data_IF_162556857771
#
_entry.id   IF_162556857771
#
_cell.length_a   1.000
_cell.length_b   1.000
_cell.length_c   1.000
_cell.angle_alpha   90.00
_cell.angle_beta   90.00
_cell.angle_gamma   90.00
#
_symmetry.space_group_name_H-M   'P 1'
#
loop_
_entity.id
_entity.type
_entity.pdbx_description
1 polymer ?
#
# COMPACT_ATOMS: atom_id res chain seq x y z
N UNK A 1 10.06 8.77 -7.29
CA UNK A 1 9.53 9.01 -7.45
C UNK A 1 9.73 10.89 -8.20
N UNK A 2 8.95 11.36 -9.15
CA UNK A 2 9.10 12.58 -9.67
C UNK A 2 8.24 13.85 -9.03
N UNK A 3 8.64 15.01 -8.59
CA UNK A 3 7.55 15.89 -7.88
C UNK A 3 7.32 17.06 -8.54
N UNK A 4 5.96 17.33 -9.00
CA UNK A 4 5.75 18.60 -9.86
C UNK A 4 4.98 19.23 -8.96
N UNK A 5 5.24 19.98 -7.89
CA UNK A 5 4.72 20.82 -6.45
C UNK A 5 3.97 22.06 -7.27
N UNK A 6 4.13 23.07 -8.05
CA UNK A 6 3.55 23.76 -8.73
C UNK A 6 2.11 23.57 -9.86
N UNK A 7 2.13 21.95 -10.31
CA UNK A 7 0.99 21.29 -10.80
C UNK A 7 0.33 20.43 -10.21
N UNK A 8 0.87 20.36 -9.12
CA UNK A 8 -0.18 19.81 -8.19
C UNK A 8 -0.19 18.20 -8.14
N UNK A 9 0.95 17.87 -8.57
CA UNK A 9 0.66 16.45 -8.78
C UNK A 9 2.20 15.67 -8.55
N UNK A 10 2.52 14.86 -8.54
CA UNK A 10 3.50 13.42 -8.51
C UNK A 10 3.20 12.47 -9.20
N UNK A 11 4.46 11.70 -10.07
CA UNK A 11 4.49 10.26 -10.74
C UNK A 11 5.26 9.24 -10.08
N UNK A 12 5.00 8.10 -10.09
CA UNK A 12 6.43 7.37 -10.19
C UNK A 12 7.36 7.12 -11.59
N UNK A 13 8.42 7.25 -11.15
CA UNK A 13 9.55 6.98 -12.68
C UNK A 13 9.59 5.67 -12.77
N UNK A 14 9.14 5.28 -13.85
CA UNK A 14 9.47 4.25 -14.47
C UNK A 14 10.03 3.17 -13.69
N UNK A 15 11.73 3.34 -14.02
CA UNK A 15 12.86 2.78 -13.28
C UNK A 15 12.50 2.83 -12.17
N UNK A 16 11.62 3.38 -10.91
CA UNK A 16 11.70 2.97 -9.74
C UNK A 16 10.59 2.03 -9.17
N UNK A 17 9.72 1.52 -10.42
CA UNK A 17 8.15 0.76 -10.08
C UNK A 17 9.02 -0.62 -9.47
N UNK A 18 9.91 -0.97 -10.22
CA UNK A 18 10.23 -2.56 -9.94
C UNK A 18 10.64 -2.66 -8.94
N UNK A 19 11.73 -2.20 -8.06
CA UNK A 19 12.50 -1.98 -6.44
C UNK A 19 11.74 -1.34 -5.79
N UNK A 20 10.58 -0.46 -5.97
CA UNK A 20 9.62 -0.41 -5.11
C UNK A 20 8.66 -1.31 -4.80
N UNK A 21 7.94 -1.11 -5.54
CA UNK A 21 6.63 -1.27 -5.40
C UNK A 21 6.38 -3.08 -5.86
N UNK A 22 6.83 -3.81 -7.04
CA UNK A 22 6.75 -4.88 -7.80
C UNK A 22 7.53 -5.66 -7.56
N UNK A 23 8.76 -5.94 -7.00
CA UNK A 23 9.94 -6.70 -6.97
C UNK A 23 9.64 -8.11 -7.23
N UNK A 24 8.67 -8.45 -7.01
CA UNK A 24 8.34 -10.00 -6.35
C UNK A 24 7.19 -10.54 -8.09
N UNK A 25 6.52 -9.12 -8.40
CA UNK A 25 5.94 -9.69 -9.71
C UNK A 25 6.71 -10.17 -11.03
N UNK A 26 6.20 -10.45 -11.96
CA UNK A 26 6.22 -10.94 -13.35
C UNK A 26 6.40 -9.44 -14.10
N UNK A 27 7.07 -9.62 -15.49
CA UNK A 27 7.21 -8.50 -15.81
C UNK A 27 6.02 -8.33 -16.77
N UNK A 28 5.05 -8.80 -16.86
CA UNK A 28 3.91 -8.88 -17.45
C UNK A 28 2.90 -8.36 -16.23
N UNK A 29 3.29 -8.15 -15.04
CA UNK A 29 1.59 -7.49 -14.16
C UNK A 29 3.11 -6.02 -14.04
N UNK A 30 4.23 -6.31 -14.32
CA UNK A 30 4.83 -4.64 -14.22
C UNK A 30 4.85 -3.97 -15.51
N UNK A 31 4.63 -4.73 -16.61
CA UNK A 31 4.05 -3.96 -17.69
C UNK A 31 2.33 -3.27 -17.44
N UNK A 32 1.86 -4.39 -17.10
CA UNK A 32 0.15 -4.09 -16.84
C UNK A 32 0.00 -2.40 -15.74
N UNK A 33 1.10 -2.82 -14.75
CA UNK A 33 0.95 -1.51 -13.37
C UNK A 33 1.27 -0.68 -14.66
N UNK A 34 2.35 -0.46 -15.52
CA UNK A 34 2.66 1.11 -16.40
C UNK A 34 1.90 1.66 -16.95
N UNK A 35 0.84 0.47 -17.87
CA UNK A 35 -0.21 1.25 -18.36
C UNK A 35 -0.85 1.91 -17.65
N UNK A 36 -1.51 1.39 -16.44
CA UNK A 36 -2.85 2.25 -15.83
C UNK A 36 -2.30 2.64 -14.02
N UNK A 37 -1.32 3.30 -14.33
CA UNK A 37 -0.60 4.14 -13.18
C UNK A 37 -0.66 5.38 -14.16
N UNK A 38 -1.34 6.36 -12.98
CA UNK A 38 -0.88 8.09 -13.55
C UNK A 38 -0.64 8.71 -12.79
N UNK A 39 -1.02 9.78 -12.69
CA UNK A 39 -0.71 11.26 -11.74
C UNK A 39 -1.55 10.93 -10.63
N UNK A 40 -0.91 11.64 -9.40
CA UNK A 40 -0.98 11.31 -7.89
C UNK A 40 -0.78 12.93 -7.53
N UNK A 41 -2.26 13.32 -7.17
CA UNK A 41 -2.23 14.93 -6.58
C UNK A 41 -1.55 15.01 -4.88
N UNK A 42 -0.41 16.01 -5.21
CA UNK A 42 0.25 16.48 -4.16
C UNK A 42 -0.76 16.88 -2.85
N UNK A 43 -2.14 17.82 -3.27
CA UNK A 43 -2.46 18.05 -1.59
C UNK A 43 -3.31 16.72 -0.88
N UNK A 44 -3.99 15.88 -1.43
CA UNK A 44 -4.15 14.75 -0.13
C UNK A 44 -2.84 14.13 0.19
N UNK A 45 -1.84 14.25 0.25
CA UNK A 45 -0.82 13.64 0.78
C UNK A 45 -0.46 14.19 2.15
N UNK A 46 -0.56 15.68 1.61
CA UNK A 46 0.23 16.50 2.78
C UNK A 46 -0.95 17.46 3.62
N UNK A 47 -2.01 17.26 3.93
CA UNK A 47 -3.48 17.33 4.48
C UNK A 47 -3.72 16.27 5.83
N UNK A 48 -3.39 16.72 7.14
CA UNK A 48 -3.91 15.66 8.00
C UNK A 48 -5.30 15.23 7.65
N UNK A 49 -5.71 13.83 7.72
CA UNK A 49 -6.65 12.83 8.00
C UNK A 49 -7.39 13.48 9.52
N UNK A 50 -8.85 13.74 9.05
CA UNK A 50 -9.60 13.88 10.39
C UNK A 50 -10.36 12.92 10.74
N UNK A 51 -10.45 11.98 11.88
CA UNK A 51 -11.28 10.70 12.15
C UNK A 51 -11.51 10.71 13.87
N UNK A 52 -12.88 10.33 13.87
CA UNK A 52 -13.61 10.46 15.33
C UNK A 52 -13.37 8.77 15.74
N UNK A 53 -13.63 8.53 17.16
CA UNK A 53 -14.42 6.93 17.58
C UNK A 53 -15.36 6.85 17.42
N UNK A 54 -16.38 7.46 17.25
CA UNK A 54 -17.91 7.08 16.63
C UNK A 54 -17.54 6.97 15.38
N UNK A 55 -17.02 6.89 14.58
CA UNK A 55 -17.13 6.51 13.04
C UNK A 55 -16.00 5.22 13.01
N UNK A 56 -14.90 6.26 12.38
CA UNK A 56 -13.75 5.35 12.02
C UNK A 56 -13.26 4.75 13.46
N UNK A 57 -13.17 4.87 14.35
CA UNK A 57 -12.64 3.97 15.38
C UNK A 57 -13.75 3.10 15.98
N UNK A 58 -15.15 3.27 15.51
CA UNK A 58 -15.96 2.05 15.69
C UNK A 58 -15.96 1.34 14.42
N UNK A 59 -15.15 0.88 13.58
CA UNK A 59 -15.17 0.47 12.46
C UNK A 59 -13.86 -0.63 13.10
N UNK A 60 -14.07 -2.56 12.59
CA UNK A 60 -12.88 -3.35 13.15
C UNK A 60 -11.97 -3.19 11.96
N UNK A 61 -10.41 -3.13 12.03
CA UNK A 61 -9.38 -2.73 11.18
C UNK A 61 -8.58 -4.45 11.33
N UNK A 62 -8.39 -4.37 10.05
CA UNK A 62 -6.99 -5.38 10.23
C UNK A 62 -6.47 -4.88 9.56
N UNK A 63 -4.80 -5.43 9.53
CA UNK A 63 -3.77 -5.03 8.72
C UNK A 63 -3.28 -6.13 8.14
N UNK A 64 -2.70 -5.86 7.10
CA UNK A 64 -2.16 -6.90 6.09
C UNK A 64 -0.76 -6.33 6.27
N UNK A 65 0.42 -6.57 6.90
CA UNK A 65 1.60 -6.03 6.61
C UNK A 65 2.45 -7.25 5.56
N UNK A 66 3.27 -6.30 4.67
CA UNK A 66 4.11 -7.11 3.37
C UNK A 66 5.65 -7.25 4.06
N UNK A 67 6.41 -7.83 4.24
CA UNK A 67 7.18 -8.38 5.05
C UNK A 67 8.67 -7.91 3.92
N UNK A 68 8.59 -8.09 2.51
CA UNK A 68 9.24 -7.03 1.64
C UNK A 68 8.74 -6.27 0.98
N UNK A 69 8.26 -5.21 1.31
CA UNK A 69 7.57 -4.03 0.99
C UNK A 69 8.75 -3.34 1.33
N UNK A 70 9.16 -2.77 -0.14
CA UNK A 70 10.19 -1.35 -0.33
C UNK A 70 10.03 0.10 -0.45
N UNK A 71 8.41 -0.13 -0.43
CA UNK A 71 7.72 1.49 -0.40
C UNK A 71 7.28 1.88 1.19
N UNK A 72 6.88 1.11 1.36
CA UNK A 72 6.25 1.24 3.27
C UNK A 72 7.10 -0.15 3.81
N UNK A 73 8.12 0.27 4.20
CA UNK A 73 9.06 -0.81 4.91
C UNK A 73 8.48 -1.10 6.22
N UNK A 74 8.59 -2.56 6.39
CA UNK A 74 7.94 -3.01 7.52
C UNK A 74 8.44 -2.67 8.75
N UNK A 75 9.07 -1.61 9.34
CA UNK A 75 9.34 -1.34 10.58
C UNK A 75 8.21 0.45 10.51
N UNK A 76 7.41 0.31 9.57
CA UNK A 76 7.24 1.72 9.34
C UNK A 76 5.63 1.42 9.41
N UNK A 77 5.47 0.28 8.82
CA UNK A 77 4.07 -0.89 8.79
C UNK A 77 3.66 -1.21 10.50
N UNK A 78 4.75 -1.40 10.71
CA UNK A 78 4.77 -1.79 12.23
C UNK A 78 4.04 -0.83 13.54
N UNK A 79 5.08 0.30 13.17
CA UNK A 79 4.69 1.69 13.80
C UNK A 79 3.35 2.07 13.68
N UNK A 80 2.96 2.11 12.25
CA UNK A 80 1.21 2.64 11.98
C UNK A 80 0.00 1.57 12.33
N UNK A 81 0.53 0.37 12.54
CA UNK A 81 -0.84 -0.71 13.29
C UNK A 81 -0.66 -0.76 14.78
N UNK A 82 0.71 -0.07 15.20
CA UNK A 82 0.76 0.00 16.77
C UNK A 82 0.23 1.12 17.20
N UNK A 83 0.55 2.46 16.66
CA UNK A 83 0.03 3.70 16.92
C UNK A 83 -1.59 4.07 16.94
N UNK A 84 -2.27 3.04 15.75
CA UNK A 84 -3.90 2.44 15.89
C UNK A 84 -3.87 1.35 15.74
N UNK A 85 -4.10 0.54 17.30
CA UNK A 85 -4.29 -0.55 17.06
C UNK A 85 -5.41 -1.40 16.01
N UNK A 86 -5.35 -2.63 15.30
CA UNK A 86 -6.24 -3.08 14.36
C UNK A 86 -6.46 -4.39 15.58
N UNK A 87 -7.73 -4.97 15.14
CA UNK A 87 -8.31 -5.99 15.69
C UNK A 87 -6.91 -7.46 15.58
N UNK A 88 -6.26 -7.05 13.99
CA UNK A 88 -5.63 -8.43 14.01
C UNK A 88 -4.68 -7.74 12.81
N UNK A 89 -3.24 -8.92 12.77
CA UNK A 89 -2.41 -8.17 11.67
C UNK A 89 -1.85 -9.31 11.24
N UNK A 90 -2.39 -9.76 9.86
CA UNK A 90 -1.39 -10.89 8.90
C UNK A 90 -0.57 -10.34 8.26
N UNK A 91 0.42 -11.38 8.21
CA UNK A 91 1.64 -11.31 7.47
C UNK A 91 1.77 -11.76 6.16
N UNK A 92 2.05 -11.27 5.27
CA UNK A 92 2.37 -11.89 4.26
C UNK A 92 3.78 -11.47 3.64
N UNK A 93 4.51 -12.53 3.58
CA UNK A 93 5.76 -12.14 2.27
C UNK A 93 5.92 -12.25 0.84
N UNK A 94 5.73 -10.90 0.90
CA UNK A 94 5.15 -10.04 -0.36
C UNK A 94 5.86 -8.93 -0.45
N UNK A 95 6.02 -8.01 -1.09
CA UNK A 95 6.52 -6.67 -1.54
C UNK A 95 4.95 -6.38 -1.69
N UNK A 96 5.40 -4.89 -1.83
CA UNK A 96 3.92 -3.68 -1.72
C UNK A 96 2.72 -4.23 -2.15
N UNK A 97 2.92 -4.90 -3.51
CA UNK A 97 1.71 -5.33 -4.46
C UNK A 97 1.08 -6.94 -4.12
N UNK A 98 1.24 -7.43 -3.04
CA UNK A 98 0.21 -8.49 -2.99
C UNK A 98 -0.83 -9.13 -3.89
N UNK A 99 -1.63 -8.37 -4.29
CA UNK A 99 -2.68 -8.28 -5.30
C UNK A 99 -2.09 -8.82 -6.35
N UNK A 100 -1.05 -8.44 -7.08
CA UNK A 100 -0.23 -9.08 -7.63
C UNK A 100 0.48 -9.95 -7.90
N UNK A 101 1.39 -10.18 -6.75
CA UNK A 101 2.24 -11.39 -7.11
C UNK A 101 1.78 -12.35 -6.11
N UNK A 102 0.77 -12.51 -5.50
CA UNK A 102 0.09 -12.95 -4.39
C UNK A 102 -1.50 -13.19 -4.29
N UNK A 103 -2.32 -13.04 -5.53
CA UNK A 103 -3.66 -13.03 -5.63
C UNK A 103 -4.36 -14.01 -4.68
N UNK A 104 -4.10 -15.02 -5.01
CA UNK A 104 -4.78 -16.28 -4.21
C UNK A 104 -4.45 -16.33 -2.69
N UNK A 105 -3.71 -16.12 -2.10
CA UNK A 105 -3.19 -15.97 -0.82
C UNK A 105 -3.99 -14.94 -0.19
N UNK A 106 -3.87 -13.82 -0.36
CA UNK A 106 -4.77 -12.49 -0.48
C UNK A 106 -5.79 -12.47 -0.35
N UNK A 107 -6.55 -13.01 -1.32
CA UNK A 107 -7.98 -13.57 -1.43
C UNK A 107 -8.22 -14.60 -0.28
N UNK A 108 -7.79 -15.58 0.15
CA UNK A 108 -8.04 -16.51 1.07
C UNK A 108 -7.73 -15.08 2.48
N UNK A 109 -7.05 -14.99 2.44
CA UNK A 109 -7.16 -13.83 3.83
C UNK A 109 -7.72 -13.21 4.10
N UNK A 110 -8.47 -12.27 3.03
CA UNK A 110 -9.83 -11.62 2.49
C UNK A 110 -11.06 -12.35 3.14
N UNK A 111 -11.08 -13.47 2.41
CA UNK A 111 -12.58 -14.47 3.07
C UNK A 111 -12.63 -14.74 4.31
N UNK A 112 -10.97 -15.01 4.77
CA UNK A 112 -11.06 -15.43 6.24
C UNK A 112 -11.71 -14.43 7.24
N UNK A 113 -11.96 -13.28 6.52
CA UNK A 113 -12.38 -12.03 7.74
C UNK A 113 -14.19 -12.03 7.68
N UNK A 114 -14.49 -12.81 7.01
CA UNK A 114 -15.96 -12.30 6.80
C UNK A 114 -16.41 -13.22 7.72
#
# INVERSE_FOLDING_TARGET
>A
MEMHPEEGYTLLKEEGLKPTFYHDCSEEDIDLAKVHLGLQALKPMGVPVRTTNENFGSVRRVYIECLQDHALVPEFQKQMYTELPCEQVISMDTSHSPFMSAPGELANHLMSLS
#
